data_IF_352078465339
#
_entry.id   IF_352078465339
#
_cell.length_a   1.000
_cell.length_b   1.000
_cell.length_c   1.000
_cell.angle_alpha   90.00
_cell.angle_beta   90.00
_cell.angle_gamma   90.00
#
_symmetry.space_group_name_H-M   'P 1'
#
loop_
_entity.id
_entity.type
_entity.pdbx_description
1 polymer ?
#
# COMPACT_ATOMS: atom_id res chain seq x y z
N UNK A 1 51.12 19.05 106.21
CA UNK A 1 49.77 19.27 105.38
C UNK A 1 49.24 18.53 104.24
N UNK A 2 48.69 17.51 104.54
CA UNK A 2 48.26 16.48 103.26
C UNK A 2 47.12 16.80 102.54
N UNK A 3 47.62 17.00 100.85
CA UNK A 3 46.53 17.50 99.90
C UNK A 3 45.91 16.40 99.42
N UNK A 4 44.64 16.56 99.47
CA UNK A 4 43.37 15.43 99.24
C UNK A 4 43.44 15.36 97.42
N UNK A 5 43.15 14.56 97.06
CA UNK A 5 42.51 14.00 95.44
C UNK A 5 41.17 14.57 95.43
N UNK A 6 40.99 15.09 94.51
CA UNK A 6 39.59 14.95 94.15
C UNK A 6 38.77 13.76 93.23
N UNK A 7 37.49 13.65 93.91
CA UNK A 7 37.06 12.19 93.33
C UNK A 7 36.02 12.62 92.05
N UNK A 8 36.44 12.09 90.97
CA UNK A 8 35.61 12.18 89.41
C UNK A 8 34.09 11.50 89.64
N UNK A 9 33.48 12.58 89.16
CA UNK A 9 32.03 12.38 88.72
C UNK A 9 31.38 11.42 87.93
N UNK A 10 30.24 10.69 87.91
CA UNK A 10 29.97 9.58 87.16
C UNK A 10 29.37 10.02 85.82
N UNK A 11 29.66 9.20 84.75
CA UNK A 11 29.41 8.89 83.30
C UNK A 11 28.08 9.31 82.94
N UNK A 12 27.81 10.08 82.32
CA UNK A 12 26.30 10.20 81.77
C UNK A 12 25.81 9.33 80.26
N UNK A 13 24.54 9.72 80.25
CA UNK A 13 23.73 8.28 79.05
C UNK A 13 24.54 8.53 77.79
N UNK A 14 25.03 7.71 77.32
CA UNK A 14 25.52 7.28 76.03
C UNK A 14 24.59 7.51 74.88
N UNK A 15 24.41 8.74 74.25
CA UNK A 15 23.65 9.18 73.18
C UNK A 15 24.28 9.52 71.61
N UNK A 16 24.36 7.32 71.16
CA UNK A 16 24.77 7.34 69.89
C UNK A 16 24.26 6.39 69.42
N UNK A 17 23.06 6.15 69.16
CA UNK A 17 22.58 4.90 67.99
C UNK A 17 21.83 6.07 67.27
N UNK A 18 22.39 5.79 65.71
CA UNK A 18 20.95 6.44 64.76
C UNK A 18 20.67 5.20 64.45
N UNK A 19 19.22 5.26 64.45
CA UNK A 19 17.87 5.04 64.35
C UNK A 19 17.96 4.75 62.82
N UNK A 20 18.82 3.20 62.15
CA UNK A 20 18.54 3.17 60.44
C UNK A 20 17.57 3.32 59.79
N UNK A 21 16.44 4.51 59.76
CA UNK A 21 15.30 4.18 58.81
C UNK A 21 15.88 3.45 57.66
N UNK A 22 14.81 2.35 57.59
CA UNK A 22 15.68 1.24 56.59
C UNK A 22 14.38 1.81 55.33
N UNK A 23 15.15 2.62 54.69
CA UNK A 23 14.29 3.16 53.42
C UNK A 23 14.01 1.82 52.55
N UNK A 24 12.43 1.40 52.26
CA UNK A 24 12.00 -0.07 51.87
C UNK A 24 12.27 1.09 50.51
N UNK A 25 12.82 1.56 49.45
CA UNK A 25 12.69 1.37 47.92
C UNK A 25 11.87 0.22 47.73
N UNK A 26 10.28 0.37 46.88
CA UNK A 26 9.97 -0.28 46.58
C UNK A 26 10.22 -0.89 45.35
N UNK A 27 11.39 -1.65 45.37
CA UNK A 27 11.85 -2.73 44.66
C UNK A 27 11.00 -3.45 43.39
N UNK A 28 10.16 -2.48 42.81
CA UNK A 28 9.14 -2.98 42.13
C UNK A 28 9.87 -3.10 40.43
N UNK A 29 10.38 -4.62 40.16
CA UNK A 29 11.21 -5.08 39.03
C UNK A 29 10.66 -4.27 38.07
N UNK A 30 11.64 -3.01 37.29
CA UNK A 30 11.81 -2.56 36.40
C UNK A 30 11.78 -3.46 35.60
N UNK A 31 12.42 -4.61 35.60
CA UNK A 31 12.36 -5.82 34.72
C UNK A 31 11.07 -6.97 34.39
N UNK A 32 9.52 -6.09 35.05
CA UNK A 32 8.61 -6.88 34.94
C UNK A 32 7.78 -5.95 33.80
N UNK A 33 8.40 -3.96 33.65
CA UNK A 33 8.18 -3.69 32.00
C UNK A 33 8.35 -4.38 31.32
N UNK A 34 7.70 -5.43 31.02
CA UNK A 34 8.11 -6.41 30.15
C UNK A 34 8.33 -5.46 28.33
N UNK A 35 9.75 -6.12 28.19
CA UNK A 35 9.94 -5.33 26.50
C UNK A 35 8.91 -6.36 25.69
N UNK A 36 7.64 -6.22 25.25
CA UNK A 36 6.95 -7.10 24.43
C UNK A 36 7.94 -7.97 23.68
N UNK A 37 8.14 -9.00 23.70
CA UNK A 37 8.41 -10.05 22.95
C UNK A 37 8.47 -10.07 21.94
N UNK A 38 10.13 -9.79 21.02
CA UNK A 38 9.77 -9.69 19.67
C UNK A 38 8.56 -10.00 18.58
N UNK A 39 8.18 -11.72 19.48
CA UNK A 39 7.35 -12.10 18.93
C UNK A 39 5.95 -12.06 18.74
N UNK A 40 5.30 -11.75 20.08
CA UNK A 40 4.10 -11.40 20.16
C UNK A 40 4.36 -9.68 19.00
N UNK A 41 5.20 -8.73 19.20
CA UNK A 41 5.39 -7.68 18.27
C UNK A 41 4.67 -8.00 16.65
N UNK A 42 5.78 -9.70 16.63
CA UNK A 42 5.37 -9.93 14.90
C UNK A 42 3.96 -10.24 14.82
N UNK A 43 3.49 -11.17 15.81
CA UNK A 43 2.03 -11.52 15.65
C UNK A 43 1.33 -10.65 15.96
N UNK A 44 1.02 -9.62 16.24
CA UNK A 44 0.58 -8.29 16.10
C UNK A 44 0.65 -7.99 14.82
N UNK A 45 1.46 -7.52 14.57
CA UNK A 45 1.62 -6.80 13.05
C UNK A 45 1.24 -7.87 11.57
N UNK A 46 1.61 -9.46 12.16
CA UNK A 46 0.91 -9.82 11.26
C UNK A 46 -0.16 -10.32 10.99
N UNK A 47 -1.00 -10.19 12.23
CA UNK A 47 -2.66 -10.29 12.65
C UNK A 47 -3.17 -8.86 12.30
N UNK A 48 -2.62 -7.70 11.98
CA UNK A 48 -3.02 -6.40 11.59
C UNK A 48 -2.90 -6.84 10.21
N UNK A 49 -1.90 -7.06 9.38
CA UNK A 49 -2.07 -6.93 8.32
C UNK A 49 -3.04 -8.36 7.69
N UNK A 50 -3.54 -9.14 8.16
CA UNK A 50 -4.42 -10.36 7.86
C UNK A 50 -5.48 -9.37 7.99
N UNK A 51 -5.89 -9.00 9.05
CA UNK A 51 -6.78 -7.74 9.37
C UNK A 51 -7.36 -6.67 8.20
N UNK A 52 -6.18 -6.00 7.53
CA UNK A 52 -6.42 -5.10 6.76
C UNK A 52 -6.70 -5.45 5.59
N UNK A 53 -6.24 -6.94 5.01
CA UNK A 53 -6.65 -7.57 4.06
C UNK A 53 -8.23 -7.97 4.28
N UNK A 54 -7.92 -8.63 4.74
CA UNK A 54 -9.77 -9.15 4.87
C UNK A 54 -10.68 -8.09 4.62
N UNK A 55 -10.26 -6.68 5.49
CA UNK A 55 -11.14 -5.62 5.57
C UNK A 55 -11.06 -4.87 4.31
N UNK A 56 -10.22 -4.58 3.32
CA UNK A 56 -9.61 -4.57 1.89
C UNK A 56 -10.65 -5.50 0.87
N UNK A 57 -10.59 -6.45 1.09
CA UNK A 57 -11.01 -7.73 0.33
C UNK A 57 -12.66 -7.57 0.31
N UNK A 58 -13.49 -7.16 1.77
CA UNK A 58 -14.84 -7.23 1.96
C UNK A 58 -15.25 -5.81 1.90
N UNK A 59 -14.61 -4.86 2.10
CA UNK A 59 -14.79 -3.39 1.50
C UNK A 59 -14.92 -3.26 0.02
N UNK A 60 -14.23 -3.47 -1.04
CA UNK A 60 -13.56 -3.18 -2.20
C UNK A 60 -14.23 -4.01 -2.69
N UNK A 61 -14.75 -5.50 -2.74
CA UNK A 61 -15.83 -6.37 -2.95
C UNK A 61 -17.48 -5.98 -2.65
N UNK A 62 -18.03 -4.91 -1.76
CA UNK A 62 -19.00 -4.52 -1.29
C UNK A 62 -19.04 -3.56 -2.57
N UNK A 63 -18.28 -2.77 -1.98
CA UNK A 63 -18.19 -1.25 -2.92
C UNK A 63 -18.43 -1.61 -4.11
N UNK A 64 -17.54 -2.69 -5.00
CA UNK A 64 -17.70 -2.70 -6.53
C UNK A 64 -18.76 -3.43 -6.95
N UNK A 65 -19.65 -3.94 -6.15
CA UNK A 65 -21.36 -4.77 -6.40
C UNK A 65 -22.00 -3.43 -6.15
N UNK A 66 -21.79 -2.72 -5.61
CA UNK A 66 -23.08 -1.17 -5.54
C UNK A 66 -22.28 -0.48 -6.69
N UNK A 67 -21.16 -0.36 -6.87
CA UNK A 67 -20.30 0.63 -8.58
C UNK A 67 -20.71 -0.06 -8.94
N UNK A 68 -21.24 -1.34 -9.91
CA UNK A 68 -21.54 -2.08 -10.85
C UNK A 68 -22.32 -1.19 -12.18
N UNK A 69 -23.26 -0.90 -11.70
CA UNK A 69 -24.42 0.12 -11.91
C UNK A 69 -23.87 1.67 -12.60
N UNK A 70 -22.65 2.26 -11.84
CA UNK A 70 -22.51 2.96 -12.21
C UNK A 70 -20.94 3.29 -12.94
N UNK A 71 -20.56 1.93 -13.19
CA UNK A 71 -19.70 1.94 -13.81
C UNK A 71 -19.83 1.49 -14.99
N UNK A 72 -20.78 0.83 -15.53
CA UNK A 72 -21.62 0.48 -16.64
C UNK A 72 -22.06 1.75 -17.56
N UNK A 73 -22.72 2.73 -16.27
CA UNK A 73 -22.94 4.10 -17.11
C UNK A 73 -22.10 4.76 -17.69
N UNK A 74 -20.64 4.57 -17.56
CA UNK A 74 -19.52 5.41 -17.83
C UNK A 74 -19.18 4.62 -19.02
N UNK A 75 -19.15 3.28 -19.44
CA UNK A 75 -19.24 3.06 -20.75
C UNK A 75 -19.55 3.61 -21.63
N UNK A 76 -19.07 4.12 -23.17
CA UNK A 76 -19.68 4.69 -24.39
C UNK A 76 -20.48 4.19 -25.04
N UNK A 77 -21.76 4.59 -25.55
CA UNK A 77 -22.94 3.83 -26.12
C UNK A 77 -22.08 2.93 -27.83
N UNK A 78 -21.16 3.71 -28.30
CA UNK A 78 -20.44 3.14 -29.26
C UNK A 78 -19.65 2.06 -29.33
N UNK A 79 -19.36 1.05 -28.39
CA UNK A 79 -19.02 -0.07 -28.09
C UNK A 79 -19.73 -0.78 -28.31
N UNK A 80 -19.69 -1.71 -29.02
CA UNK A 80 -20.62 -2.97 -29.03
C UNK A 80 -19.79 -4.51 -28.79
N UNK A 81 -20.30 -5.68 -28.05
CA UNK A 81 -21.44 -5.77 -27.07
C UNK A 81 -21.20 -5.93 -26.04
N UNK A 82 -21.55 -5.74 -24.79
CA UNK A 82 -21.75 -6.84 -23.53
C UNK A 82 -20.72 -6.23 -22.77
N UNK A 83 -21.13 -4.89 -21.53
CA UNK A 83 -20.84 -5.22 -20.08
C UNK A 83 -21.73 -6.03 -19.31
N UNK A 84 -21.70 -7.29 -19.77
CA UNK A 84 -22.10 -8.17 -19.09
C UNK A 84 -21.06 -8.84 -18.02
N UNK A 85 -19.89 -8.58 -18.00
CA UNK A 85 -18.89 -8.42 -16.72
C UNK A 85 -18.76 -7.26 -16.18
N UNK A 86 -19.61 -6.00 -16.08
CA UNK A 86 -19.90 -5.36 -15.23
C UNK A 86 -21.36 -5.79 -14.28
N UNK A 87 -21.49 -6.96 -14.01
CA UNK A 87 -22.96 -7.54 -13.27
C UNK A 87 -22.41 -7.35 -11.92
N UNK A 88 -22.58 -6.80 -10.81
CA UNK A 88 -22.48 -6.75 -9.69
C UNK A 88 -21.49 -7.79 -8.94
N UNK A 89 -21.78 -9.44 -9.03
CA UNK A 89 -21.14 -10.01 -8.91
C UNK A 89 -19.37 -10.03 -9.40
N UNK A 90 -19.85 -9.69 -10.39
CA UNK A 90 -17.97 -9.91 -11.44
C UNK A 90 -17.38 -8.86 -11.32
N UNK A 91 -18.15 -7.11 -10.40
CA UNK A 91 -17.16 -6.12 -10.41
C UNK A 91 -16.91 -6.51 -8.94
N UNK A 92 -17.59 -7.54 -8.14
CA UNK A 92 -17.20 -7.87 -6.22
C UNK A 92 -16.11 -8.67 -6.34
N UNK A 93 -15.88 -9.62 -7.43
CA UNK A 93 -15.05 -10.38 -7.49
C UNK A 93 -13.72 -9.51 -7.83
N UNK A 94 -13.62 -8.69 -8.37
CA UNK A 94 -12.88 -7.71 -8.69
C UNK A 94 -12.05 -7.08 -8.11
N UNK A 95 -13.22 -6.52 -7.16
CA UNK A 95 -13.23 -5.46 -5.78
C UNK A 95 -12.22 -6.69 -4.96
N UNK A 96 -12.88 -7.79 -4.46
CA UNK A 96 -12.03 -8.57 -3.73
C UNK A 96 -10.40 -8.76 -3.69
N UNK A 97 -10.30 -9.43 -5.12
CA UNK A 97 -9.22 -9.57 -5.68
C UNK A 97 -8.24 -7.85 -5.54
N UNK A 98 -8.74 -6.85 -5.57
CA UNK A 98 -7.81 -5.69 -5.42
C UNK A 98 -7.34 -5.40 -4.29
N UNK A 99 -8.43 -6.11 -3.32
CA UNK A 99 -7.89 -5.81 -2.02
C UNK A 99 -7.38 -6.90 -1.34
N UNK A 100 -7.37 -8.03 -1.50
CA UNK A 100 -5.84 -9.07 -1.59
C UNK A 100 -5.02 -8.46 -2.02
N UNK A 101 -4.39 -8.11 -3.65
CA UNK A 101 -3.62 -7.52 -3.43
C UNK A 101 -2.89 -6.35 -3.20
N UNK A 102 -3.79 -5.29 -2.24
CA UNK A 102 -3.29 -4.47 -1.49
C UNK A 102 -2.82 -5.10 0.04
N UNK A 103 -3.76 -5.99 0.70
CA UNK A 103 -2.94 -6.84 1.80
C UNK A 103 -1.73 -7.19 1.18
N UNK A 104 -1.33 -7.91 -0.21
CA UNK A 104 -0.11 -8.38 0.14
C UNK A 104 0.93 -7.37 -0.40
N UNK A 105 0.28 -6.00 -0.64
CA UNK A 105 1.41 -5.04 -0.77
C UNK A 105 1.88 -4.65 0.47
N UNK A 106 0.82 -4.59 1.22
CA UNK A 106 1.17 -3.96 2.76
C UNK A 106 2.72 -5.24 3.45
N UNK A 107 2.14 -6.56 3.60
CA UNK A 107 2.95 -7.47 3.82
C UNK A 107 3.82 -7.52 3.39
N UNK A 108 4.06 -7.39 1.82
CA UNK A 108 5.51 -6.97 1.07
C UNK A 108 6.32 -5.87 1.70
N UNK A 109 5.80 -4.63 1.85
CA UNK A 109 6.67 -3.36 2.36
C UNK A 109 6.56 -3.61 4.11
N UNK A 110 5.91 -4.21 4.56
CA UNK A 110 5.33 -4.12 6.19
C UNK A 110 5.41 -2.70 6.98
N UNK A 111 4.99 -2.10 6.18
CA UNK A 111 4.04 -0.49 5.88
C UNK A 111 2.33 -0.73 6.31
N UNK A 112 1.75 -1.22 7.14
CA UNK A 112 0.29 -1.37 7.22
C UNK A 112 -0.19 0.42 7.38
N UNK A 113 0.65 1.48 7.50
CA UNK A 113 -0.24 2.79 7.30
C UNK A 113 -0.18 2.78 6.14
N UNK A 114 0.17 2.89 5.25
CA UNK A 114 0.36 2.25 3.38
C UNK A 114 -0.70 2.66 2.70
N UNK A 115 -1.32 1.33 3.65
CA UNK A 115 -2.57 0.79 2.94
C UNK A 115 -3.70 1.33 2.68
N UNK A 116 -4.17 2.55 3.36
CA UNK A 116 -5.45 3.24 2.56
C UNK A 116 -4.95 3.83 1.39
N UNK A 117 -4.05 3.89 1.36
CA UNK A 117 -3.56 4.91 0.12
C UNK A 117 -3.42 3.84 -1.45
N UNK A 118 -2.76 2.71 -1.32
CA UNK A 118 -2.54 1.12 -1.78
C UNK A 118 -4.22 0.88 -2.06
N UNK A 119 -4.67 1.01 -1.58
CA UNK A 119 -6.34 0.80 -1.46
C UNK A 119 -6.96 1.50 -2.43
N UNK A 120 -7.20 2.88 -2.30
CA UNK A 120 -7.54 3.78 -3.58
C UNK A 120 -6.78 3.91 -4.65
N UNK A 121 -5.51 3.79 -4.54
CA UNK A 121 -5.34 3.22 -5.74
C UNK A 121 -5.72 2.64 -6.88
N UNK A 122 -5.23 1.15 -6.05
CA UNK A 122 -5.57 0.34 -6.54
C UNK A 122 -7.49 -0.14 -6.96
N UNK A 123 -8.15 0.22 -5.99
CA UNK A 123 -9.83 0.78 -6.61
C UNK A 123 -9.72 1.62 -7.81
N UNK A 124 -9.36 3.02 -7.46
CA UNK A 124 -9.45 3.40 -8.55
C UNK A 124 -8.63 2.79 -10.09
N UNK A 125 -7.80 2.46 -10.36
CA UNK A 125 -6.81 2.02 -11.38
C UNK A 125 -7.81 0.46 -11.64
N UNK A 126 -8.69 -0.01 -10.91
CA UNK A 126 -9.20 -1.60 -11.10
C UNK A 126 -10.87 -1.04 -11.63
N UNK A 127 -10.94 0.13 -10.93
CA UNK A 127 -12.51 0.70 -11.90
C UNK A 127 -12.55 1.55 -12.90
N UNK A 128 -11.47 1.75 -13.41
CA UNK A 128 -10.71 2.10 -14.73
C UNK A 128 -10.57 1.61 -15.74
N UNK A 129 -9.75 0.45 -15.28
CA UNK A 129 -9.34 -0.85 -16.21
C UNK A 129 -10.79 -1.72 -16.42
N UNK A 130 -11.82 -1.67 -15.69
CA UNK A 130 -12.90 -2.43 -16.00
C UNK A 130 -14.38 -1.55 -16.66
N UNK A 131 -13.58 -0.42 -17.02
CA UNK A 131 -14.29 0.63 -17.79
C UNK A 131 -13.70 0.43 -18.91
N UNK A 132 -12.50 0.64 -18.92
CA UNK A 132 -11.84 0.53 -20.39
C UNK A 132 -11.79 -0.95 -21.11
N UNK A 133 -11.98 -1.73 -20.10
CA UNK A 133 -12.20 -2.98 -20.82
C UNK A 133 -13.71 -3.34 -21.37
N UNK A 134 -14.65 -2.49 -21.03
CA UNK A 134 -15.65 -3.00 -21.97
C UNK A 134 -16.03 -1.43 -22.84
N UNK A 135 -14.56 -0.21 -22.50
CA UNK A 135 -15.55 0.49 -23.89
C UNK A 135 -14.58 1.37 -24.34
N UNK A 136 -13.31 0.40 -24.53
CA UNK A 136 -11.73 0.83 -25.13
C UNK A 136 -11.77 2.71 -24.81
N UNK A 137 -12.10 3.11 -23.49
CA UNK A 137 -12.05 4.52 -23.11
C UNK A 137 -11.69 4.46 -21.62
N UNK A 138 -10.59 4.73 -21.19
CA UNK A 138 -10.16 4.81 -19.91
C UNK A 138 -10.70 6.20 -19.24
N UNK A 139 -11.56 6.13 -18.66
CA UNK A 139 -12.21 7.36 -17.66
C UNK A 139 -11.32 7.77 -16.78
N UNK A 140 -10.62 9.35 -17.45
CA UNK A 140 -10.32 10.04 -16.77
C UNK A 140 -10.21 10.50 -15.31
N UNK A 141 -12.02 10.78 -14.70
CA UNK A 141 -12.22 10.88 -13.70
C UNK A 141 -11.87 10.40 -12.13
N UNK A 142 -12.07 8.74 -12.41
CA UNK A 142 -11.22 7.75 -11.78
C UNK A 142 -9.79 7.96 -11.72
N UNK A 143 -9.06 7.57 -12.89
CA UNK A 143 -7.79 7.61 -12.68
C UNK A 143 -7.33 9.05 -11.76
N UNK A 144 -7.65 10.16 -12.19
CA UNK A 144 -7.16 11.47 -11.55
C UNK A 144 -7.54 11.55 -10.27
N UNK A 145 -8.89 10.71 -9.70
CA UNK A 145 -9.23 11.53 -8.58
C UNK A 145 -8.63 10.16 -7.58
N UNK A 146 -8.52 9.28 -8.08
CA UNK A 146 -7.95 8.04 -7.26
C UNK A 146 -6.08 8.51 -7.15
N UNK A 147 -5.82 8.95 -7.84
CA UNK A 147 -4.20 9.69 -8.21
C UNK A 147 -4.22 10.39 -6.88
N UNK A 148 -5.18 11.95 -7.07
CA UNK A 148 -5.26 12.60 -5.94
C UNK A 148 -5.11 12.40 -4.41
N UNK A 149 -6.43 11.34 -4.36
CA UNK A 149 -6.47 10.71 -3.11
C UNK A 149 -5.74 9.90 -2.44
N UNK A 150 -5.07 9.03 -3.67
CA UNK A 150 -3.70 8.31 -3.10
C UNK A 150 -2.72 8.94 -3.03
N UNK A 151 -2.19 10.15 -3.91
CA UNK A 151 -0.85 11.10 -3.28
C UNK A 151 -1.37 11.17 -2.22
N UNK A 152 -2.41 11.99 -1.42
CA UNK A 152 -2.90 12.88 -0.30
C UNK A 152 -2.54 11.81 0.54
N UNK A 153 -2.85 10.41 0.77
CA UNK A 153 -3.45 9.21 1.70
C UNK A 153 -1.90 8.88 1.92
N UNK A 154 -1.28 8.91 1.08
CA UNK A 154 0.49 8.64 0.92
C UNK A 154 0.88 9.40 1.94
N UNK A 155 1.34 10.79 1.74
CA UNK A 155 1.60 12.08 2.44
C UNK A 155 1.03 12.11 3.83
N UNK A 156 -0.30 11.92 4.03
CA UNK A 156 -0.76 11.79 5.50
C UNK A 156 -0.15 10.29 6.41
N UNK A 157 -0.02 8.88 5.82
CA UNK A 157 1.07 7.97 6.23
C UNK A 157 1.98 8.47 6.39
N UNK A 158 2.84 9.24 6.43
CA UNK A 158 4.47 10.05 6.28
C UNK A 158 5.05 10.02 8.26
N UNK A 159 4.07 10.22 9.11
CA UNK A 159 4.57 10.11 10.15
C UNK A 159 4.36 8.52 11.06
N UNK A 160 3.65 7.98 10.32
CA UNK A 160 3.25 6.57 10.59
C UNK A 160 4.28 5.45 9.95
N UNK A 161 4.95 5.66 8.83
CA UNK A 161 5.80 4.77 7.72
C UNK A 161 7.18 5.26 7.49
N UNK A 162 7.44 4.40 6.36
CA UNK A 162 8.71 5.03 6.38
C UNK A 162 8.90 5.74 5.56
N UNK A 163 9.78 7.51 5.47
CA UNK A 163 9.45 8.35 4.56
C UNK A 163 10.14 8.38 3.26
N UNK A 164 11.30 7.55 3.60
CA UNK A 164 12.36 7.17 2.59
C UNK A 164 10.93 6.62 1.21
N UNK A 165 10.22 5.70 1.29
CA UNK A 165 9.33 4.52 0.72
C UNK A 165 8.47 5.54 0.04
N UNK A 166 7.96 6.68 1.11
CA UNK A 166 6.66 7.28 0.61
C UNK A 166 6.86 8.33 -0.60
N UNK A 167 8.69 9.21 0.40
CA UNK A 167 8.76 9.81 -0.66
C UNK A 167 9.58 9.24 -2.58
N UNK A 168 10.00 7.75 -2.30
CA UNK A 168 10.17 6.94 -3.50
C UNK A 168 9.15 7.05 -4.06
N UNK A 169 8.07 6.25 -3.53
CA UNK A 169 6.84 6.07 -4.35
C UNK A 169 6.41 7.52 -5.18
N UNK A 170 6.17 8.37 -4.29
CA UNK A 170 6.07 9.95 -5.06
C UNK A 170 6.98 10.45 -6.37
N UNK A 171 8.03 9.75 -5.96
CA UNK A 171 8.97 10.77 -7.40
C UNK A 171 8.80 9.37 -8.58
N UNK A 172 8.33 8.35 -8.20
CA UNK A 172 8.17 7.06 -9.34
C UNK A 172 7.06 7.43 -9.83
N UNK A 173 6.15 7.50 -9.17
CA UNK A 173 4.88 7.86 -9.70
C UNK A 173 4.78 9.36 -10.86
N UNK A 174 5.30 10.47 -9.97
CA UNK A 174 5.80 11.55 -10.95
C UNK A 174 6.40 11.00 -12.04
N UNK A 175 7.70 10.59 -11.76
CA UNK A 175 8.81 10.45 -12.85
C UNK A 175 7.92 9.31 -14.03
N UNK A 176 6.99 8.57 -13.94
CA UNK A 176 6.69 7.99 -14.40
C UNK A 176 5.65 8.64 -15.61
N UNK A 177 4.85 9.21 -15.02
CA UNK A 177 4.00 10.24 -15.29
C UNK A 177 4.76 11.10 -16.37
N UNK A 178 5.87 11.78 -16.29
CA UNK A 178 6.39 13.06 -17.15
C UNK A 178 7.03 12.22 -17.95
N UNK A 179 7.96 11.17 -17.98
CA UNK A 179 8.51 10.39 -18.93
C UNK A 179 7.74 9.92 -19.93
N UNK A 180 6.51 9.18 -19.68
CA UNK A 180 5.42 8.86 -20.42
C UNK A 180 4.81 10.32 -21.51
N UNK A 181 4.37 10.83 -20.65
CA UNK A 181 3.99 12.20 -21.32
C UNK A 181 5.06 12.59 -22.50
N UNK A 182 6.56 12.52 -21.56
CA UNK A 182 7.18 13.09 -22.96
C UNK A 182 7.63 12.56 -24.17
N UNK A 183 6.89 11.19 -24.05
CA UNK A 183 7.55 10.51 -25.12
C UNK A 183 6.03 10.37 -25.94
N UNK A 184 5.09 10.36 -25.52
CA UNK A 184 3.36 10.82 -26.30
C UNK A 184 3.75 12.49 -26.53
N UNK A 185 4.21 12.89 -26.10
CA UNK A 185 4.59 14.09 -27.26
C UNK A 185 5.24 14.08 -28.16
N UNK A 186 6.84 13.28 -27.71
CA UNK A 186 7.36 12.81 -28.84
C UNK A 186 6.88 12.13 -30.16
N UNK A 187 5.98 11.51 -29.61
CA UNK A 187 5.57 9.92 -30.38
C UNK A 187 4.17 10.20 -29.94
N UNK A 188 3.19 10.50 -30.51
CA UNK A 188 1.80 10.73 -30.36
C UNK A 188 0.75 9.47 -30.25
N UNK A 189 1.64 8.75 -31.58
CA UNK A 189 0.80 7.26 -31.94
C UNK A 189 1.06 6.14 -30.70
N UNK A 190 2.50 6.76 -30.10
CA UNK A 190 2.96 5.14 -29.50
C UNK A 190 2.06 4.85 -27.94
N UNK A 191 1.17 5.50 -27.41
CA UNK A 191 0.40 5.15 -26.00
C UNK A 191 -0.91 6.23 -25.99
N UNK A 192 -2.10 5.60 -25.49
CA UNK A 192 -2.51 6.75 -25.01
C UNK A 192 -2.58 7.24 -24.01
N UNK A 193 -3.31 8.49 -23.70
CA UNK A 193 -2.71 9.82 -22.65
C UNK A 193 -3.31 9.30 -21.42
N UNK A 194 -4.49 8.25 -21.84
CA UNK A 194 -5.30 7.77 -20.65
C UNK A 194 -4.16 6.95 -19.56
N UNK A 195 -3.25 5.71 -20.41
CA UNK A 195 -2.18 4.65 -19.99
C UNK A 195 -1.54 5.43 -19.45
N UNK A 196 -0.85 6.73 -19.58
CA UNK A 196 0.11 7.38 -19.52
C UNK A 196 -0.27 7.71 -17.57
N UNK A 197 -1.41 8.64 -17.45
CA UNK A 197 -2.31 8.66 -16.20
C UNK A 197 -2.11 7.07 -15.44
N UNK A 198 -2.72 6.23 -15.73
CA UNK A 198 -2.61 5.29 -15.21
C UNK A 198 -1.50 4.22 -15.01
N UNK A 199 -0.78 4.87 -15.77
CA UNK A 199 0.87 4.47 -15.00
C UNK A 199 1.51 5.45 -13.79
N UNK A 200 1.30 6.91 -13.84
CA UNK A 200 1.64 7.59 -13.15
C UNK A 200 0.80 7.16 -11.47
N UNK A 201 -0.62 6.66 -11.90
CA UNK A 201 -0.97 5.96 -10.29
C UNK A 201 -0.48 4.79 -9.97
N UNK A 202 -0.50 3.90 -10.68
CA UNK A 202 0.49 2.74 -10.27
C UNK A 202 1.86 2.68 -9.89
N UNK A 203 2.43 3.78 -10.22
CA UNK A 203 3.73 4.10 -9.85
C UNK A 203 3.89 4.48 -8.66
N UNK A 204 2.68 4.94 -7.82
CA UNK A 204 2.37 5.05 -6.03
C UNK A 204 2.58 3.46 -5.92
N UNK A 205 2.52 2.97 -6.11
CA UNK A 205 2.20 1.09 -5.51
C UNK A 205 3.21 0.59 -5.79
N UNK A 206 3.59 0.35 -7.16
CA UNK A 206 5.24 -0.12 -7.45
C UNK A 206 5.97 0.43 -6.57
N UNK A 207 6.03 1.85 -6.65
CA UNK A 207 7.34 2.56 -6.02
C UNK A 207 7.49 2.50 -4.32
N UNK A 208 5.80 2.21 -3.37
CA UNK A 208 6.45 1.75 -2.35
C UNK A 208 7.41 0.39 -2.19
N UNK A 209 7.57 0.34 -3.11
CA UNK A 209 7.80 -1.66 -2.94
C UNK A 209 9.38 -1.74 -3.65
N UNK A 210 9.61 -0.40 -4.53
CA UNK A 210 11.13 -0.01 -4.94
C UNK A 210 11.00 0.04 -6.54
N UNK A 211 12.68 0.50 -6.80
CA UNK A 211 12.97 1.18 -8.36
C UNK A 211 12.43 -0.27 -8.97
N UNK A 212 13.18 -1.69 -8.63
CA UNK A 212 12.78 -2.52 -9.87
C UNK A 212 11.44 -3.00 -9.52
N UNK A 213 10.72 -2.81 -8.65
CA UNK A 213 8.77 -3.11 -8.96
C UNK A 213 8.49 -2.33 -9.88
N UNK A 214 8.51 -0.93 -10.21
CA UNK A 214 8.12 0.10 -10.95
C UNK A 214 8.61 -0.20 -12.83
N UNK A 215 9.82 -1.05 -12.36
CA UNK A 215 10.48 -1.59 -13.80
C UNK A 215 9.47 -2.60 -14.48
N UNK A 216 9.30 -3.66 -13.38
CA UNK A 216 8.51 -4.65 -13.77
C UNK A 216 7.28 -4.52 -13.50
N UNK A 217 6.42 -3.28 -13.28
CA UNK A 217 5.10 -3.09 -13.37
C UNK A 217 4.69 -2.31 -14.91
N UNK A 218 6.13 -1.77 -15.40
CA UNK A 218 6.01 -1.15 -16.73
C UNK A 218 6.01 -2.32 -17.95
N UNK A 219 7.21 -3.38 -17.18
CA UNK A 219 7.73 -4.85 -18.14
C UNK A 219 6.60 -5.25 -18.64
N UNK A 220 6.38 -6.18 -17.49
CA UNK A 220 4.97 -6.79 -17.34
C UNK A 220 3.85 -6.32 -17.67
N UNK A 221 3.39 -4.90 -17.51
CA UNK A 221 2.03 -4.28 -18.30
C UNK A 221 2.28 -4.61 -19.77
N UNK A 222 3.36 -4.02 -20.70
CA UNK A 222 3.70 -4.10 -21.99
C UNK A 222 4.05 -5.47 -22.51
N UNK A 223 4.38 -6.58 -22.02
CA UNK A 223 4.39 -7.93 -22.33
C UNK A 223 3.40 -8.47 -22.42
N UNK A 224 2.64 -8.40 -21.40
CA UNK A 224 1.57 -9.03 -21.10
C UNK A 224 0.19 -8.40 -21.83
N UNK A 225 0.52 -6.76 -22.57
CA UNK A 225 -0.36 -6.39 -23.20
C UNK A 225 0.34 -7.03 -24.49
N UNK A 226 1.26 -6.85 -24.80
CA UNK A 226 1.56 -7.40 -26.43
C UNK A 226 1.40 -8.87 -27.02
N UNK A 227 1.44 -9.73 -25.78
CA UNK A 227 0.98 -11.06 -25.80
C UNK A 227 -0.34 -11.31 -25.66
N UNK A 228 -1.38 -9.99 -25.50
CA UNK A 228 -3.13 -10.35 -25.43
C UNK A 228 -2.72 -9.87 -27.29
N UNK A 229 -2.32 -8.82 -27.33
CA UNK A 229 -2.44 -8.15 -28.72
C UNK A 229 -2.28 -9.48 -30.01
N UNK A 230 -1.21 -10.27 -29.72
CA UNK A 230 -0.35 -11.21 -30.86
C UNK A 230 -1.90 -12.48 -30.35
N UNK A 231 -2.09 -12.55 -29.30
CA UNK A 231 -3.37 -13.41 -29.58
C UNK A 231 -4.30 -13.62 -30.17
N UNK A 232 -4.79 -12.51 -29.74
CA UNK A 232 -6.15 -11.79 -30.60
C UNK A 232 -5.55 -11.59 -31.99
N UNK A 233 -4.57 -10.79 -32.48
CA UNK A 233 -4.28 -11.57 -33.98
C UNK A 233 -4.50 -12.99 -34.25
N UNK A 234 -3.85 -13.58 -33.78
CA UNK A 234 -3.83 -14.89 -34.42
C UNK A 234 -4.98 -15.79 -34.06
N UNK A 235 -6.27 -15.43 -33.28
CA UNK A 235 -7.20 -15.80 -33.66
C UNK A 235 -8.49 -15.08 -34.21
N UNK A 236 -7.96 -14.19 -35.48
CA UNK A 236 -8.29 -13.26 -35.94
C UNK A 236 -9.72 -12.76 -35.20
N UNK A 237 -9.86 -12.38 -34.33
CA UNK A 237 -10.52 -12.07 -33.42
C UNK A 237 -10.25 -10.12 -33.42
N UNK A 238 -8.88 -9.44 -33.75
CA UNK A 238 -8.78 -8.44 -34.14
C UNK A 238 -7.39 -8.40 -35.47
N UNK A 239 -8.15 -6.97 -35.55
CA UNK A 239 -7.30 -6.51 -37.23
C UNK A 239 -5.92 -5.79 -36.76
N UNK A 240 -5.22 -5.19 -37.08
CA UNK A 240 -4.04 -4.19 -37.00
C UNK A 240 -4.09 -2.68 -36.69
N UNK A 241 -5.71 -2.83 -37.09
CA UNK A 241 -6.19 -1.33 -36.58
C UNK A 241 -7.45 -1.36 -35.47
N UNK A 242 -7.48 -2.48 -35.05
CA UNK A 242 -8.47 -2.40 -33.49
C UNK A 242 -7.65 -2.20 -32.58
N UNK A 243 -8.23 -1.19 -32.05
CA UNK A 243 -7.58 -0.10 -30.55
C UNK A 243 -7.97 -1.25 -29.60
N UNK A 244 -6.55 -1.78 -28.75
CA UNK A 244 -6.68 -2.61 -27.60
C UNK A 244 -6.80 -1.90 -26.27
N UNK A 245 -7.67 -2.29 -25.19
CA UNK A 245 -7.75 -1.86 -23.95
C UNK A 245 -6.31 -2.13 -23.41
N UNK A 246 -5.28 -1.21 -22.87
CA UNK A 246 -4.03 -1.78 -22.40
C UNK A 246 -4.33 -1.60 -20.87
N UNK A 247 -5.27 -0.47 -20.18
CA UNK A 247 -5.41 -0.25 -19.31
C UNK A 247 -5.26 -2.03 -18.09
N UNK A 248 -6.04 -2.86 -18.46
CA UNK A 248 -6.10 -4.42 -17.78
C UNK A 248 -4.76 -4.78 -17.59
N UNK A 249 -4.01 -4.82 -18.78
CA UNK A 249 -2.67 -5.55 -18.66
C UNK A 249 -1.49 -4.66 -17.87
N UNK A 250 -2.07 -3.43 -18.09
CA UNK A 250 -0.73 -2.49 -16.99
C UNK A 250 -1.10 -2.71 -15.36
N UNK A 251 -2.98 -2.80 -15.25
CA UNK A 251 -2.78 -3.12 -14.29
C UNK A 251 -2.52 -4.86 -13.40
N UNK A 252 -2.37 -5.49 -14.63
CA UNK A 252 -2.10 -6.61 -13.77
C UNK A 252 -0.63 -7.00 -13.84
N UNK A 253 0.33 -6.30 -14.54
CA UNK A 253 1.83 -5.93 -14.24
C UNK A 253 1.82 -5.46 -13.22
N UNK A 254 1.25 -4.87 -12.11
CA UNK A 254 1.48 -4.04 -11.09
C UNK A 254 1.03 -5.36 -9.72
N UNK A 255 0.38 -5.90 -10.42
CA UNK A 255 -0.26 -7.23 -9.23
C UNK A 255 1.16 -8.13 -9.81
N UNK A 256 1.59 -8.50 -10.43
CA UNK A 256 2.57 -9.30 -10.90
C UNK A 256 3.75 -8.94 -10.09
N UNK A 257 4.02 -7.48 -10.24
CA UNK A 257 5.38 -6.79 -9.20
C UNK A 257 4.94 -6.47 -7.68
N UNK A 258 3.62 -6.72 -7.34
CA UNK A 258 3.31 -6.93 -5.58
C UNK A 258 3.70 -8.60 -5.03
N UNK A 259 2.97 -9.71 -6.32
CA UNK A 259 3.04 -10.93 -5.84
C UNK A 259 5.16 -10.93 -5.64
N UNK A 260 5.47 -10.93 -6.99
CA UNK A 260 6.95 -10.88 -7.35
C UNK A 260 7.66 -10.07 -5.40
N UNK A 261 7.23 -8.97 -4.83
CA UNK A 261 7.88 -8.75 -4.09
C UNK A 261 7.46 -9.60 -2.68
N UNK A 262 7.09 -10.47 -3.02
CA UNK A 262 6.39 -11.25 -1.53
C UNK A 262 7.41 -12.74 -1.96
N UNK A 263 7.90 -12.89 -3.25
CA UNK A 263 8.33 -14.02 -3.35
C UNK A 263 9.86 -14.12 -2.73
N UNK A 264 10.81 -15.71 -2.37
CA UNK A 264 11.85 -15.45 -2.16
C UNK A 264 12.54 -15.11 -2.74
N UNK A 265 13.50 -13.53 -3.23
CA UNK A 265 14.72 -14.19 -4.19
C UNK A 265 15.62 -14.57 -3.50
N UNK A 266 16.21 -15.96 -4.77
CA UNK A 266 16.93 -16.97 -4.48
C UNK A 266 18.69 -16.54 -4.09
#
# INVERSE_FOLDING_TARGET
MRCGRPSRPPPGPDRSTPASRRVVRPQGDLSELGQPDAWAIMDAMTGLTLALTALGAALLGAAGAMAAGRLARLVPASGRPGAWFLHPAAVAVAGVLTGLVAGLHVHATGQPWTWPAVLVALAAATAACLVDAAGHRLPDVLVLRGWAAASLLLLASLPLSDPHRVLLALAASAACWIVLTLVVLAVPRALGYGDVKLVGLLGLVSGLLGPTSVAVTLVAGVVLGGVAALVLLALRRADRGTPLAFGPWLLAGTGWAVVAAVLPTP
#
